data_IF_220690019033
#
_entry.id   IF_220690019033
#
_cell.length_a   1.000
_cell.length_b   1.000
_cell.length_c   1.000
_cell.angle_alpha   90.00
_cell.angle_beta   90.00
_cell.angle_gamma   90.00
#
_symmetry.space_group_name_H-M   'P 1'
#
loop_
_entity.id
_entity.type
_entity.pdbx_description
1 polymer ?
#
# COMPACT_ATOMS: atom_id res chain seq x y z
N UNK A 1 63.05 0.89 -51.29
CA UNK A 1 61.73 0.72 -50.76
C UNK A 1 60.90 1.15 -50.49
N UNK A 2 60.36 1.37 -52.32
CA UNK A 2 58.86 1.89 -52.19
C UNK A 2 57.63 1.24 -51.34
N UNK A 3 57.06 2.17 -50.53
CA UNK A 3 55.83 1.63 -49.53
C UNK A 3 54.82 1.69 -50.88
N UNK A 4 54.34 0.49 -51.07
CA UNK A 4 52.77 0.64 -51.51
C UNK A 4 52.11 1.44 -51.33
N UNK A 5 51.65 2.68 -51.87
CA UNK A 5 50.43 3.58 -51.88
C UNK A 5 49.35 2.71 -51.56
N UNK A 6 48.59 1.75 -51.83
CA UNK A 6 47.83 1.01 -52.00
C UNK A 6 47.58 0.47 -50.74
N UNK A 7 48.71 -0.09 -49.90
CA UNK A 7 48.54 -1.23 -48.97
C UNK A 7 48.18 0.40 -47.72
N UNK A 8 48.62 1.43 -47.36
CA UNK A 8 48.15 2.19 -46.95
C UNK A 8 46.70 2.61 -46.81
N UNK A 9 46.03 2.89 -48.09
CA UNK A 9 44.84 3.21 -48.03
C UNK A 9 43.61 2.53 -48.24
N UNK A 10 44.24 1.30 -47.86
CA UNK A 10 43.53 -0.12 -47.94
C UNK A 10 43.52 0.01 -46.41
N UNK A 11 44.59 0.38 -45.24
CA UNK A 11 44.51 -0.12 -44.23
C UNK A 11 43.91 1.11 -43.17
N UNK A 12 43.79 2.01 -44.30
CA UNK A 12 42.63 3.22 -43.34
C UNK A 12 41.38 3.08 -43.51
N UNK A 13 41.08 2.54 -44.90
CA UNK A 13 39.75 2.60 -44.70
C UNK A 13 39.08 1.43 -44.32
N UNK A 14 39.60 0.35 -44.30
CA UNK A 14 39.75 -0.89 -42.83
C UNK A 14 39.48 -0.47 -41.55
N UNK A 15 40.22 0.23 -41.01
CA UNK A 15 40.57 0.96 -39.95
C UNK A 15 39.33 1.84 -39.67
N UNK A 16 38.89 2.61 -40.67
CA UNK A 16 37.47 3.67 -40.64
C UNK A 16 36.45 2.76 -40.45
N UNK A 17 36.21 1.83 -41.33
CA UNK A 17 34.78 0.97 -41.44
C UNK A 17 35.03 0.50 -39.86
N UNK A 18 36.02 0.10 -39.01
CA UNK A 18 36.31 -0.40 -38.14
C UNK A 18 35.38 0.39 -36.82
N UNK A 19 36.33 1.33 -36.95
CA UNK A 19 36.02 3.03 -35.84
C UNK A 19 34.25 3.36 -36.42
N UNK A 20 34.03 3.02 -37.51
CA UNK A 20 32.30 3.16 -37.78
C UNK A 20 31.78 2.71 -37.19
N UNK A 21 31.39 0.81 -37.26
CA UNK A 21 31.10 0.31 -36.53
C UNK A 21 30.69 0.14 -35.25
N UNK A 22 32.16 0.44 -34.37
CA UNK A 22 32.40 0.51 -33.08
C UNK A 22 31.42 1.62 -32.54
N UNK A 23 31.93 2.75 -33.34
CA UNK A 23 31.07 4.21 -32.69
C UNK A 23 29.45 3.72 -32.95
N UNK A 24 29.37 3.23 -33.93
CA UNK A 24 27.79 2.98 -34.69
C UNK A 24 26.81 2.01 -33.25
N UNK A 25 27.85 0.78 -33.04
CA UNK A 25 27.34 0.10 -31.91
C UNK A 25 27.43 0.54 -30.29
N UNK A 26 28.04 1.43 -30.12
CA UNK A 26 28.17 1.93 -29.05
C UNK A 26 27.14 3.07 -28.50
N UNK A 27 26.33 4.26 -29.94
CA UNK A 27 25.95 4.68 -29.66
C UNK A 27 24.17 4.19 -29.77
N UNK A 28 23.93 2.88 -30.90
CA UNK A 28 22.73 2.26 -30.15
C UNK A 28 22.54 1.89 -29.10
N UNK A 29 23.72 1.10 -28.54
CA UNK A 29 23.48 0.66 -27.08
C UNK A 29 23.23 1.56 -25.84
N UNK A 30 23.50 2.91 -26.06
CA UNK A 30 23.24 4.37 -25.24
C UNK A 30 21.76 4.26 -25.53
N UNK A 31 21.09 4.13 -27.08
CA UNK A 31 20.13 4.88 -27.12
C UNK A 31 18.41 3.31 -26.36
N UNK A 32 19.23 2.17 -26.90
CA UNK A 32 18.32 1.29 -26.66
C UNK A 32 18.42 1.28 -24.41
N UNK A 33 19.24 1.29 -24.12
CA UNK A 33 19.30 1.57 -22.28
C UNK A 33 18.88 2.72 -22.20
N UNK A 34 18.85 3.94 -22.67
CA UNK A 34 18.33 5.03 -22.29
C UNK A 34 16.50 5.25 -22.48
N UNK A 35 16.22 4.33 -23.90
CA UNK A 35 14.85 3.93 -23.87
C UNK A 35 13.93 2.68 -23.26
N UNK A 36 15.10 1.82 -22.51
CA UNK A 36 14.69 0.83 -21.55
C UNK A 36 13.75 1.62 -20.37
N UNK A 37 15.64 2.24 -20.01
CA UNK A 37 14.99 3.17 -18.58
C UNK A 37 13.87 4.17 -18.52
N UNK A 38 13.34 4.67 -20.01
CA UNK A 38 12.44 5.61 -20.19
C UNK A 38 10.91 4.85 -20.08
N UNK A 39 10.84 3.71 -20.62
CA UNK A 39 9.81 3.18 -20.68
C UNK A 39 9.82 2.01 -19.02
N UNK A 40 10.65 1.66 -18.60
CA UNK A 40 10.23 1.13 -17.12
C UNK A 40 9.94 2.53 -16.49
N UNK A 41 10.36 3.76 -16.40
CA UNK A 41 9.96 4.81 -15.77
C UNK A 41 8.44 4.44 -15.52
N UNK A 42 8.24 4.89 -17.25
CA UNK A 42 6.39 5.10 -17.34
C UNK A 42 5.85 3.70 -16.70
N UNK A 43 6.24 2.41 -17.26
CA UNK A 43 5.33 1.40 -16.05
C UNK A 43 5.30 1.88 -15.35
N UNK A 44 6.46 1.40 -14.54
CA UNK A 44 6.30 2.42 -12.65
C UNK A 44 5.35 3.51 -11.94
N UNK A 45 5.95 4.23 -12.98
CA UNK A 45 4.80 5.75 -12.82
C UNK A 45 3.36 5.25 -13.08
N UNK A 46 3.21 4.47 -14.12
CA UNK A 46 1.20 3.68 -14.26
C UNK A 46 0.74 2.90 -13.39
N UNK A 47 1.67 1.82 -13.23
CA UNK A 47 1.26 1.23 -11.96
C UNK A 47 1.24 1.47 -10.75
N UNK A 48 2.03 2.48 -9.95
CA UNK A 48 2.13 3.43 -8.83
C UNK A 48 0.77 4.13 -8.74
N UNK A 49 0.04 5.08 -10.02
CA UNK A 49 -1.21 5.65 -10.32
C UNK A 49 -2.23 4.73 -9.59
N UNK A 50 -2.43 3.49 -10.07
CA UNK A 50 -3.13 2.60 -10.09
C UNK A 50 -3.25 2.29 -8.59
N UNK A 51 -1.99 1.52 -8.55
CA UNK A 51 -1.87 1.15 -7.16
C UNK A 51 -2.39 2.04 -6.01
N UNK A 52 -1.64 3.26 -5.57
CA UNK A 52 -2.10 4.14 -4.87
C UNK A 52 -3.42 4.36 -4.96
N UNK A 53 -4.30 4.53 -5.91
CA UNK A 53 -5.87 5.03 -5.39
C UNK A 53 -6.56 3.42 -5.14
N UNK A 54 -6.18 2.37 -5.64
CA UNK A 54 -6.15 1.27 -4.55
C UNK A 54 -6.20 0.89 -3.06
N UNK A 55 -5.02 1.90 -3.27
CA UNK A 55 -4.51 1.52 -1.37
C UNK A 55 -4.97 2.77 -0.88
N UNK A 56 -4.93 4.07 -1.52
CA UNK A 56 -6.23 4.82 -0.82
C UNK A 56 -7.68 4.71 -0.31
N UNK A 57 -8.25 4.01 -1.27
CA UNK A 57 -9.75 2.92 -1.31
C UNK A 57 -9.92 1.86 -0.23
N UNK A 58 -8.30 1.50 -0.23
CA UNK A 58 -8.45 0.35 1.11
C UNK A 58 -8.41 0.68 2.36
N UNK A 59 -7.63 2.00 2.47
CA UNK A 59 -7.86 2.71 3.81
C UNK A 59 -8.73 3.49 4.28
N UNK A 60 -9.63 3.74 3.39
CA UNK A 60 -10.85 4.64 3.45
C UNK A 60 -11.70 3.60 4.22
N UNK A 61 -11.88 2.38 3.55
CA UNK A 61 -12.74 0.91 3.85
C UNK A 61 -12.33 0.75 5.48
N UNK A 62 -10.48 0.73 5.74
CA UNK A 62 -10.45 0.45 7.04
C UNK A 62 -11.12 1.67 8.31
N UNK A 63 -10.94 2.29 7.31
CA UNK A 63 -11.38 4.00 8.44
C UNK A 63 -13.28 3.52 8.53
N UNK A 64 -13.84 3.09 7.68
CA UNK A 64 -15.11 2.95 7.99
C UNK A 64 -15.18 1.68 9.12
N UNK A 65 -14.50 0.63 8.90
CA UNK A 65 -14.66 -0.14 9.62
C UNK A 65 -13.96 0.27 11.25
N UNK A 66 -12.99 1.10 11.67
CA UNK A 66 -12.64 1.56 12.51
C UNK A 66 -13.58 2.20 13.32
N UNK A 67 -15.05 2.82 12.51
CA UNK A 67 -16.31 3.30 13.11
C UNK A 67 -17.40 2.66 13.77
N UNK A 68 -17.18 1.24 13.38
CA UNK A 68 -18.36 0.62 13.29
C UNK A 68 -17.93 0.08 14.97
N UNK A 69 -19.08 0.67 15.07
CA UNK A 69 -19.35 -0.10 17.17
C UNK A 69 -20.57 -1.27 17.05
N UNK A 70 -20.83 -1.32 16.12
CA UNK A 70 -21.85 -2.33 16.22
C UNK A 70 -23.74 -1.84 16.25
N UNK A 71 -23.44 -0.76 16.19
CA UNK A 71 -24.78 -0.04 15.86
C UNK A 71 -25.22 0.81 14.90
N UNK A 72 -26.52 1.07 15.22
CA UNK A 72 -27.36 1.53 13.50
C UNK A 72 -28.35 2.11 14.11
N UNK A 73 -27.97 4.13 13.52
CA UNK A 73 -29.38 5.06 14.23
C UNK A 73 -29.15 5.17 15.78
N UNK A 74 -27.76 4.90 16.69
CA UNK A 74 -27.31 4.78 17.96
C UNK A 74 -28.30 3.71 18.84
N UNK A 75 -28.91 2.52 17.75
CA UNK A 75 -29.01 1.62 18.53
C UNK A 75 -28.55 0.49 18.40
N UNK A 76 -28.42 -1.02 18.95
CA UNK A 76 -28.36 -1.89 18.17
C UNK A 76 -28.20 -2.21 17.37
N UNK A 77 -27.64 -2.96 16.31
CA UNK A 77 -27.74 -3.51 14.97
C UNK A 77 -27.79 -4.91 14.56
N UNK A 78 -27.61 -5.75 15.72
CA UNK A 78 -27.99 -7.01 15.64
C UNK A 78 -29.53 -7.13 16.09
N UNK A 79 -30.19 -8.88 15.86
CA UNK A 79 -31.25 -8.76 16.36
C UNK A 79 -31.63 -9.42 18.14
N UNK A 80 -32.58 -9.20 18.32
CA UNK A 80 -32.76 -9.13 20.35
C UNK A 80 -31.53 -8.42 21.01
N UNK A 81 -31.25 -7.27 20.20
CA UNK A 81 -30.39 -5.88 20.71
C UNK A 81 -29.32 -6.17 21.53
N UNK A 82 -28.73 -6.93 20.70
CA UNK A 82 -27.48 -7.52 20.47
C UNK A 82 -26.79 -6.30 19.08
N UNK A 83 -25.48 -6.19 19.61
CA UNK A 83 -24.38 -5.02 18.70
C UNK A 83 -24.45 -6.17 17.37
N UNK A 84 -23.77 -5.76 16.52
CA UNK A 84 -23.51 -6.43 14.83
C UNK A 84 -23.25 -5.83 14.07
N UNK A 85 -22.15 -6.04 13.44
CA UNK A 85 -21.14 -5.62 12.25
C UNK A 85 -21.78 -4.78 12.06
N UNK A 86 -21.86 -3.75 11.23
CA UNK A 86 -22.37 -3.11 9.72
C UNK A 86 -22.02 -2.53 8.96
N UNK A 87 -20.60 -2.76 8.95
CA UNK A 87 -19.28 -2.08 7.89
C UNK A 87 -18.78 -3.87 7.68
N UNK A 88 -18.62 -4.33 6.16
CA UNK A 88 -17.87 -5.32 5.59
C UNK A 88 -16.71 -4.55 5.87
N UNK A 89 -15.47 -6.07 6.72
CA UNK A 89 -14.21 -5.98 6.05
C UNK A 89 -13.80 -5.76 4.81
N UNK A 90 -12.64 -4.56 4.45
CA UNK A 90 -12.41 -4.66 3.30
C UNK A 90 -11.44 -5.85 2.87
N UNK A 91 -11.52 -6.49 1.80
CA UNK A 91 -11.01 -6.99 0.64
C UNK A 91 -9.85 -6.73 -0.16
N UNK A 92 -8.75 -6.82 -0.55
CA UNK A 92 -7.86 -6.56 -1.32
C UNK A 92 -7.11 -7.65 -1.83
N UNK A 93 -6.99 -7.74 -3.35
CA UNK A 93 -7.11 -8.78 -4.12
C UNK A 93 -6.03 -7.81 -5.06
N UNK A 94 -4.00 -7.83 -5.15
CA UNK A 94 -3.44 -7.26 -5.97
C UNK A 94 -3.21 -7.43 -7.28
N UNK A 95 -3.48 -9.58 -7.48
CA UNK A 95 -3.62 -9.79 -8.40
C UNK A 95 -4.48 -9.34 -9.27
N UNK A 96 -5.08 -9.37 -8.92
CA UNK A 96 -6.57 -8.67 -10.32
C UNK A 96 -6.70 -7.01 -10.70
N UNK A 97 -4.97 -6.44 -10.15
CA UNK A 97 -4.66 -5.47 -10.45
C UNK A 97 -3.86 -5.40 -12.07
N UNK A 98 -4.05 -5.54 -13.35
CA UNK A 98 -3.20 -5.35 -14.42
C UNK A 98 -2.30 -4.74 -14.68
N UNK A 99 -0.97 -4.68 -13.84
CA UNK A 99 0.03 -4.24 -13.84
C UNK A 99 1.29 -5.17 -13.87
N UNK A 100 2.54 -4.40 -14.58
CA UNK A 100 3.96 -5.10 -14.41
C UNK A 100 4.49 -4.90 -12.69
N UNK A 101 3.97 -5.86 -12.27
CA UNK A 101 4.83 -6.02 -10.39
C UNK A 101 5.80 -5.90 -10.61
N UNK A 102 6.62 -6.55 -11.49
CA UNK A 102 8.37 -6.37 -11.34
C UNK A 102 8.51 -5.02 -11.39
N UNK A 103 7.84 -4.02 -12.60
CA UNK A 103 8.67 -2.90 -12.20
C UNK A 103 8.97 -1.82 -10.88
N UNK A 104 7.99 -2.24 -9.84
CA UNK A 104 8.25 -2.31 -8.65
C UNK A 104 9.60 -2.46 -7.50
N UNK A 105 9.71 -1.67 -6.50
CA UNK A 105 11.25 -2.21 -5.98
C UNK A 105 10.55 -3.22 -5.39
N UNK A 106 11.74 -4.24 -4.70
CA UNK A 106 10.82 -5.44 -3.77
C UNK A 106 10.41 -5.61 -2.80
N UNK A 107 10.75 -4.68 -2.28
CA UNK A 107 10.10 -3.71 -1.10
C UNK A 107 8.94 -3.67 -0.26
N UNK A 108 8.51 -2.94 -2.01
CA UNK A 108 7.11 -1.98 -2.11
C UNK A 108 6.45 -3.30 -2.47
N UNK A 109 6.96 -4.26 -3.64
CA UNK A 109 6.05 -5.35 -4.02
C UNK A 109 5.64 -6.09 -3.14
N UNK A 110 6.79 -6.72 -2.16
CA UNK A 110 6.41 -7.73 -1.14
C UNK A 110 5.36 -6.70 -0.02
N UNK A 111 5.56 -5.72 0.28
CA UNK A 111 4.55 -4.68 1.51
C UNK A 111 3.36 -4.97 0.65
N UNK A 112 3.12 -4.69 -0.66
CA UNK A 112 1.78 -4.78 -1.23
C UNK A 112 1.34 -5.68 -1.56
N UNK A 113 1.48 -6.77 -2.06
CA UNK A 113 1.57 -8.28 -2.58
C UNK A 113 1.04 -9.13 -1.07
N UNK A 114 1.52 -8.53 0.00
CA UNK A 114 1.51 -9.30 1.61
C UNK A 114 0.17 -8.76 2.00
N UNK A 115 -0.57 -7.33 1.97
CA UNK A 115 -1.64 -7.23 2.03
C UNK A 115 -3.05 -8.03 2.66
N UNK A 116 -2.99 -8.54 1.70
CA UNK A 116 -4.25 -9.99 1.32
C UNK A 116 -4.02 -10.24 2.56
N UNK A 117 -3.17 -10.97 2.95
CA UNK A 117 -2.70 -11.82 4.28
C UNK A 117 -2.56 -11.04 5.44
N UNK A 118 -2.49 -9.79 5.72
CA UNK A 118 -2.18 -9.25 6.58
C UNK A 118 -3.79 -8.95 7.57
N UNK A 119 -4.85 -8.35 6.33
CA UNK A 119 -6.35 -7.91 6.30
C UNK A 119 -6.82 -9.84 6.69
N UNK A 120 -6.45 -10.91 6.41
CA UNK A 120 -6.75 -12.58 6.46
C UNK A 120 -6.70 -12.38 8.22
N UNK A 121 -5.11 -12.39 8.28
CA UNK A 121 -4.69 -12.23 9.55
C UNK A 121 -5.62 -11.78 10.82
N UNK A 122 -5.41 -10.27 10.45
CA UNK A 122 -6.35 -9.48 11.48
C UNK A 122 -7.65 -10.17 11.11
N UNK A 123 -8.45 -10.28 10.35
CA UNK A 123 -9.53 -10.99 10.62
C UNK A 123 -9.71 -12.27 11.74
N UNK A 124 -8.87 -13.29 11.28
CA UNK A 124 -9.18 -14.08 12.70
C UNK A 124 -8.79 -13.97 13.73
N UNK A 125 -7.65 -12.95 14.24
CA UNK A 125 -7.50 -12.36 15.00
C UNK A 125 -8.75 -11.57 16.07
N UNK A 126 -9.67 -10.58 15.17
CA UNK A 126 -10.65 -10.05 15.60
C UNK A 126 -11.71 -11.17 15.86
N UNK A 127 -12.01 -12.05 14.80
CA UNK A 127 -12.95 -13.47 14.84
C UNK A 127 -12.91 -14.41 16.18
N UNK A 128 -11.69 -13.81 16.87
CA UNK A 128 -11.63 -15.18 18.29
C UNK A 128 -11.92 -13.81 19.78
N UNK A 129 -12.51 -13.00 19.38
CA UNK A 129 -12.95 -12.28 20.47
C UNK A 129 -14.31 -12.33 20.64
N UNK A 130 -14.89 -12.83 19.35
CA UNK A 130 -16.44 -12.64 19.14
C UNK A 130 -17.27 -13.35 20.36
N UNK A 131 -17.28 -14.06 20.98
CA UNK A 131 -17.53 -15.16 21.94
C UNK A 131 -18.23 -14.14 23.55
N UNK A 132 -17.18 -13.66 24.17
CA UNK A 132 -16.95 -12.38 24.77
C UNK A 132 -18.33 -11.56 25.25
N UNK A 133 -18.53 -11.21 26.48
CA UNK A 133 -19.59 -10.46 26.85
C UNK A 133 -21.13 -9.89 25.85
N UNK A 134 -21.85 -11.08 25.60
CA UNK A 134 -23.13 -10.04 25.21
C UNK A 134 -23.49 -9.23 25.87
N UNK A 135 -24.95 -8.29 25.45
CA UNK A 135 -25.25 -8.10 23.89
C UNK A 135 -24.43 -6.95 23.64
N UNK A 136 -22.89 -6.64 24.29
CA UNK A 136 -22.24 -5.37 23.54
C UNK A 136 -21.11 -5.95 22.63
N UNK A 137 -20.56 -7.19 23.47
CA UNK A 137 -19.58 -7.76 22.25
C UNK A 137 -17.80 -7.11 22.69
N UNK A 138 -18.10 -5.98 23.76
CA UNK A 138 -17.41 -4.85 23.63
C UNK A 138 -15.94 -5.34 23.21
N UNK A 139 -15.22 -6.31 23.48
CA UNK A 139 -13.86 -7.01 23.39
C UNK A 139 -13.62 -6.81 21.46
N UNK A 140 -14.84 -7.90 20.77
CA UNK A 140 -14.63 -7.96 19.82
C UNK A 140 -14.35 -6.13 19.19
N UNK A 141 -15.75 -5.81 19.14
CA UNK A 141 -15.62 -3.88 18.63
C UNK A 141 -14.43 -3.53 18.56
N UNK A 142 -13.58 -3.82 20.35
CA UNK A 142 -12.51 -2.49 20.36
C UNK A 142 -11.14 -3.76 19.45
N UNK A 143 -11.43 -4.85 19.40
CA UNK A 143 -10.31 -5.35 18.47
C UNK A 143 -10.62 -5.22 16.63
N UNK A 144 -11.80 -5.19 16.52
CA UNK A 144 -11.74 -4.82 15.34
C UNK A 144 -11.94 -3.30 14.89
N UNK A 145 -12.21 -2.41 15.91
CA UNK A 145 -11.88 -0.91 15.25
C UNK A 145 -10.20 -0.30 15.64
N UNK A 146 -9.81 -1.24 16.32
CA UNK A 146 -8.55 -0.80 16.82
C UNK A 146 -7.45 -1.28 15.71
N UNK A 147 -7.79 -2.46 15.24
CA UNK A 147 -6.94 -3.43 14.36
C UNK A 147 -7.00 -2.76 13.17
N UNK A 148 -8.14 -2.29 12.79
CA UNK A 148 -8.68 -1.47 11.03
C UNK A 148 -8.42 -0.31 11.49
N UNK A 149 -8.10 0.30 12.52
CA UNK A 149 -7.92 1.82 12.76
C UNK A 149 -5.62 1.68 12.70
N UNK A 150 -5.42 0.56 12.98
CA UNK A 150 -3.64 0.56 12.41
C UNK A 150 -3.61 0.09 10.87
N UNK A 151 -4.20 -1.14 10.43
CA UNK A 151 -3.72 -1.41 9.28
C UNK A 151 -4.06 -0.51 8.32
N UNK A 152 -5.23 0.86 8.42
CA UNK A 152 -5.81 1.94 7.63
C UNK A 152 -4.16 2.57 7.72
N UNK A 153 -3.90 2.91 8.79
CA UNK A 153 -2.98 4.00 8.88
C UNK A 153 -1.52 2.88 8.02
N UNK A 154 -1.41 1.67 8.28
CA UNK A 154 0.01 1.13 7.38
C UNK A 154 -0.07 1.31 5.61
N UNK A 155 -1.73 0.74 5.56
CA UNK A 155 -1.41 1.13 4.30
C UNK A 155 -1.38 2.37 3.80
N UNK A 156 -1.84 3.45 4.14
CA UNK A 156 -2.21 5.15 3.76
C UNK A 156 -0.13 5.20 4.21
N UNK A 157 0.53 4.85 5.05
CA UNK A 157 2.05 4.89 4.65
C UNK A 157 2.76 4.03 3.41
N UNK A 158 2.44 2.98 3.21
CA UNK A 158 2.18 2.53 1.96
C UNK A 158 2.14 3.06 0.91
N UNK A 159 0.80 3.70 0.64
CA UNK A 159 0.52 4.52 -0.04
C UNK A 159 1.56 5.87 -0.55
N UNK A 160 1.68 6.56 0.51
CA UNK A 160 2.74 7.68 0.45
C UNK A 160 4.08 6.98 0.27
N UNK A 161 4.83 5.92 0.68
CA UNK A 161 5.85 5.58 -0.08
C UNK A 161 5.79 5.04 -1.27
N UNK A 162 4.79 4.68 -2.09
CA UNK A 162 4.48 4.30 -3.37
C UNK A 162 4.53 5.51 -3.94
N UNK A 163 4.20 6.64 -3.73
CA UNK A 163 3.96 8.04 -4.78
C UNK A 163 5.46 8.29 -4.24
N UNK A 164 5.91 8.82 -3.03
CA UNK A 164 7.38 9.31 -2.95
C UNK A 164 8.35 8.48 -4.17
N UNK A 165 8.03 7.25 -4.48
CA UNK A 165 9.11 5.99 -5.13
C UNK A 165 8.91 6.49 -7.13
N UNK A 166 7.66 6.73 -6.96
CA UNK A 166 6.95 7.04 -8.54
C UNK A 166 6.57 8.85 -8.54
N UNK A 167 7.47 9.69 -7.53
CA UNK A 167 7.07 11.32 -7.62
C UNK A 167 5.79 12.00 -7.94
N UNK A 168 4.83 11.09 -7.14
CA UNK A 168 3.72 11.29 -7.37
C UNK A 168 3.33 12.69 -6.75
N UNK A 169 2.29 13.34 -6.56
CA UNK A 169 1.64 14.56 -5.66
C UNK A 169 1.36 13.59 -4.29
N UNK A 170 1.48 14.27 -3.38
CA UNK A 170 1.11 13.58 -1.88
C UNK A 170 -0.64 13.41 -2.25
N UNK A 171 -1.08 12.67 -0.74
CA UNK A 171 -2.73 12.64 -1.40
C UNK A 171 -3.07 14.29 -0.57
N UNK A 172 -4.09 14.61 -1.14
CA UNK A 172 -5.00 16.44 -0.82
C UNK A 172 -4.89 16.18 0.33
N UNK A 173 -4.14 16.96 1.00
CA UNK A 173 -4.63 17.31 2.62
C UNK A 173 -5.88 18.35 2.49
N UNK A 174 -6.81 17.21 2.87
CA UNK A 174 -8.24 18.14 3.34
C UNK A 174 -7.73 19.21 3.61
N UNK A 175 -8.50 20.72 3.27
CA UNK A 175 -7.77 21.98 4.21
C UNK A 175 -8.23 22.02 5.54
N UNK A 176 -9.57 21.40 6.12
CA UNK A 176 -10.71 21.53 6.91
C UNK A 176 -9.94 20.85 8.08
N UNK A 177 -8.36 20.11 8.54
CA UNK A 177 -8.15 18.93 9.35
C UNK A 177 -8.49 17.38 9.86
N UNK A 178 -9.58 17.47 8.57
CA UNK A 178 -10.33 16.20 8.75
C UNK A 178 -9.79 15.29 7.65
N UNK A 179 -8.26 14.98 7.70
CA UNK A 179 -7.59 14.22 6.96
C UNK A 179 -7.81 12.53 7.46
N UNK A 180 -8.13 11.40 6.30
CA UNK A 180 -8.37 10.19 6.71
C UNK A 180 -7.40 9.91 8.05
N UNK A 181 -6.03 9.87 7.61
CA UNK A 181 -5.36 9.29 8.44
C UNK A 181 -5.15 10.18 10.18
N UNK A 182 -5.89 11.04 9.98
CA UNK A 182 -6.29 12.17 11.66
C UNK A 182 -7.29 10.65 12.39
N UNK A 183 -8.30 10.71 11.58
CA UNK A 183 -9.55 9.84 11.94
C UNK A 183 -9.01 8.45 12.04
N UNK A 184 -8.51 8.04 11.47
CA UNK A 184 -7.83 6.87 11.96
C UNK A 184 -7.10 6.66 13.31
N UNK A 185 -5.97 7.57 13.47
CA UNK A 185 -5.44 8.00 15.21
C UNK A 185 -6.33 8.43 16.09
N UNK A 186 -6.85 9.12 15.85
CA UNK A 186 -8.64 9.39 16.39
C UNK A 186 -9.18 8.01 17.00
N UNK A 187 -9.92 7.42 16.20
CA UNK A 187 -10.32 5.83 16.35
C UNK A 187 -9.42 4.92 17.18
N UNK A 188 -8.32 5.00 16.65
CA UNK A 188 -7.16 3.86 17.56
C UNK A 188 -7.17 4.95 18.85
N UNK A 189 -6.77 5.94 19.00
CA UNK A 189 -6.20 6.44 20.33
C UNK A 189 -8.04 6.36 21.44
N UNK A 190 -9.08 6.25 20.85
CA UNK A 190 -10.50 6.12 21.76
C UNK A 190 -10.23 5.00 22.39
N UNK A 191 -10.17 4.23 21.51
CA UNK A 191 -10.20 2.45 21.59
C UNK A 191 -9.48 2.35 22.86
N UNK A 192 -7.73 2.42 22.79
CA UNK A 192 -7.06 2.46 23.34
C UNK A 192 -7.65 2.84 24.94
N UNK A 193 -7.77 4.01 24.91
CA UNK A 193 -8.17 4.76 26.20
C UNK A 193 -9.65 4.01 26.53
N UNK A 194 -10.68 3.54 26.24
CA UNK A 194 -11.60 3.06 26.29
C UNK A 194 -11.26 1.23 27.20
N UNK A 195 -10.84 1.07 26.29
CA UNK A 195 -10.19 -0.84 27.10
C UNK A 195 -9.07 -0.28 28.27
N UNK A 196 -7.94 0.54 28.08
CA UNK A 196 -7.03 1.02 29.47
C UNK A 196 -8.50 1.06 31.02
N UNK A 197 -9.12 2.24 30.61
CA UNK A 197 -10.57 2.85 31.64
C UNK A 197 -11.36 1.30 32.02
N UNK A 198 -11.59 0.75 31.42
CA UNK A 198 -11.88 -0.44 31.34
C UNK A 198 -11.31 -1.54 32.74
N UNK A 199 -9.88 -2.00 32.05
CA UNK A 199 -9.41 -2.65 32.58
C UNK A 199 -9.21 -2.42 34.19
N UNK A 200 -8.59 -0.84 34.27
CA UNK A 200 -8.44 0.06 35.59
C UNK A 200 -9.74 -0.29 36.26
N UNK A 201 -11.16 -0.29 35.78
CA UNK A 201 -12.16 -0.53 36.65
C UNK A 201 -12.18 -1.89 37.32
N UNK A 202 -11.74 -2.87 35.90
CA UNK A 202 -11.74 -4.54 36.41
C UNK A 202 -10.67 -4.63 37.75
N UNK A 203 -9.59 -3.96 37.72
CA UNK A 203 -8.45 -3.90 38.69
C UNK A 203 -8.71 -3.79 39.92
N UNK A 204 -9.28 -2.38 39.93
CA UNK A 204 -9.70 -1.75 41.30
C UNK A 204 -11.22 -2.42 42.10
N UNK A 205 -11.59 -3.26 41.17
CA UNK A 205 -12.64 -4.24 41.95
C UNK A 205 -12.20 -5.64 41.81
N UNK A 206 -11.12 -5.74 41.84
CA UNK A 206 -10.62 -7.54 42.35
C UNK A 206 -10.23 -7.68 43.62
N UNK A 207 -10.88 -8.19 44.45
CA UNK A 207 -10.45 -8.58 45.93
C UNK A 207 -9.18 -8.50 46.73
#
# INVERSE_FOLDING_TARGET
MSIEWGVIQSAISASAGLVGVWLGGRLTWQREAKREMERNLKEASYLAILVVAHLDRLATACLHVAYDDGTQEGRPAGSGGCHASTVSTPNFDPLEIDVNWKALPQNLMYDILGLAYRIEQLNREVAQEWMDDPPEYTEFFWARRYGYAVLGLTISELAQRLREHASLPPLSQEQDGSNRDFQLREQRDKVTAERQAYQARISANRP
#
